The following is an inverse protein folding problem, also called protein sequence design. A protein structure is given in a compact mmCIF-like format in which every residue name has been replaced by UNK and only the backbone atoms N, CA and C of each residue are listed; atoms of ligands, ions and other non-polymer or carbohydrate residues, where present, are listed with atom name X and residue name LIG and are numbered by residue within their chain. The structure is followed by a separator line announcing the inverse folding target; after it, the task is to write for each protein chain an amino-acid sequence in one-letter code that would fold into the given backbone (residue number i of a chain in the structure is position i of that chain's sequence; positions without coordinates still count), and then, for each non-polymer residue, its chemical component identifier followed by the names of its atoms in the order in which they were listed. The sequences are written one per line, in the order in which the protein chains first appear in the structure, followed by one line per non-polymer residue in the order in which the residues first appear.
data_IF_497505518064
#
_entry.id   IF_497505518064
#
_cell.length_a   1.000
_cell.length_b   1.000
_cell.length_c   1.000
_cell.angle_alpha   90.00
_cell.angle_beta   90.00
_cell.angle_gamma   90.00
#
_symmetry.space_group_name_H-M   'P 1'
#
loop_
_entity.id
_entity.type
_entity.pdbx_description
1 polymer ?
#
# COMPACT_ATOMS: atom_id res chain seq x y z
N UNK A 1 -3.48 5.05 -2.21
CA UNK A 1 -4.12 4.21 -1.75
C UNK A 1 -4.22 3.63 -0.13
N UNK A 2 -5.37 3.55 0.26
CA UNK A 2 -5.72 3.09 1.64
C UNK A 2 -4.59 1.97 2.19
N UNK A 3 -4.03 2.40 3.36
CA UNK A 3 -3.53 1.68 4.32
C UNK A 3 -4.33 0.36 4.70
N UNK A 4 -5.43 0.59 5.03
CA UNK A 4 -6.24 -0.48 5.59
C UNK A 4 -6.61 -1.58 4.67
N UNK A 5 -6.56 -0.97 2.99
CA UNK A 5 -6.94 -2.22 1.56
C UNK A 5 -5.87 -2.76 1.87
N UNK A 6 -4.53 -2.59 1.69
CA UNK A 6 -3.01 -3.21 1.74
C UNK A 6 -2.89 -4.48 3.02
N UNK A 7 -3.32 -3.81 4.29
CA UNK A 7 -3.46 -4.78 5.26
C UNK A 7 -4.53 -6.04 4.93
N UNK A 8 -5.47 -5.25 4.74
CA UNK A 8 -6.44 -6.62 4.15
C UNK A 8 -6.24 -7.15 2.70
N UNK A 9 -6.03 -7.23 2.33
CA UNK A 9 -4.95 -7.36 0.81
C UNK A 9 -4.04 -8.76 1.46
N UNK A 10 -3.21 -8.15 2.26
CA UNK A 10 -1.84 -9.20 2.65
C UNK A 10 -2.61 -10.04 3.78
N UNK A 11 -3.56 -9.61 4.53
CA UNK A 11 -3.91 -10.44 6.09
C UNK A 11 -3.15 -9.76 6.95
N UNK A 12 -2.43 -8.88 7.08
CA UNK A 12 -2.28 -8.11 8.24
C UNK A 12 -1.38 -7.36 8.08
N UNK A 13 -0.88 -7.02 9.29
CA UNK A 13 0.37 -5.31 9.58
C UNK A 13 1.91 -6.58 9.17
N UNK A 14 1.83 -7.31 9.69
CA UNK A 14 3.24 -8.56 9.96
C UNK A 14 3.23 -9.00 8.11
N UNK A 15 2.13 -9.29 7.68
CA UNK A 15 2.18 -10.16 6.37
C UNK A 15 2.66 -9.07 4.98
N UNK A 16 1.97 -8.14 5.68
CA UNK A 16 2.60 -6.69 4.71
C UNK A 16 3.78 -5.98 4.71
N UNK A 17 4.35 -6.15 6.33
CA UNK A 17 6.03 -6.14 6.22
C UNK A 17 6.65 -6.97 5.68
N UNK A 18 5.98 -8.18 6.07
CA UNK A 18 6.90 -9.48 4.97
C UNK A 18 6.96 -9.32 3.48
N UNK A 19 5.86 -8.98 2.82
CA UNK A 19 5.73 -9.08 1.47
C UNK A 19 6.74 -7.71 1.06
N UNK A 20 6.67 -6.55 1.59
CA UNK A 20 7.42 -5.40 1.48
C UNK A 20 8.99 -5.31 2.06
N UNK A 21 9.52 -6.40 2.23
CA UNK A 21 10.58 -6.38 2.84
C UNK A 21 11.14 -4.88 4.35
N UNK A 22 10.09 -4.64 4.89
CA UNK A 22 10.05 -3.54 5.86
C UNK A 22 9.93 -4.35 7.44
N UNK A 23 9.90 -3.47 8.47
CA UNK A 23 9.15 -3.65 9.86
C UNK A 23 7.85 -3.48 9.96
N UNK A 24 7.16 -3.77 10.77
CA UNK A 24 6.21 -4.23 11.07
C UNK A 24 5.86 -2.45 11.53
N UNK A 25 6.90 -1.64 12.29
CA UNK A 25 6.77 -0.36 12.99
C UNK A 25 6.40 0.61 11.70
N UNK A 26 6.92 0.14 10.86
CA UNK A 26 7.46 1.27 9.65
C UNK A 26 5.63 1.11 8.68
N UNK A 27 4.96 -0.28 8.48
CA UNK A 27 3.89 -0.30 8.08
C UNK A 27 2.46 0.02 9.29
N UNK A 28 3.37 0.41 10.31
CA UNK A 28 2.08 1.03 11.82
C UNK A 28 1.87 2.40 11.22
N UNK A 29 3.20 2.97 10.88
CA UNK A 29 3.71 4.15 10.85
C UNK A 29 2.76 5.19 9.86
N UNK A 30 2.76 4.09 8.41
CA UNK A 30 1.94 4.72 7.58
C UNK A 30 0.38 5.65 8.03
N UNK A 31 0.15 6.68 7.47
CA UNK A 31 -1.33 7.55 7.53
C UNK A 31 -2.33 6.53 6.96
N UNK A 32 -3.15 7.27 7.09
CA UNK A 32 -4.06 6.52 6.14
C UNK A 32 -4.03 6.16 4.66
N UNK A 33 -3.52 7.24 4.39
CA UNK A 33 -3.25 6.85 3.04
C UNK A 33 -1.69 6.59 2.79
N UNK A 34 -0.94 5.39 2.61
CA UNK A 34 0.17 5.07 2.48
C UNK A 34 1.21 5.73 0.98
N UNK A 35 2.20 6.61 1.36
CA UNK A 35 3.03 7.32 0.91
C UNK A 35 3.20 6.44 -0.68
N UNK A 36 3.45 7.34 -1.82
CA UNK A 36 3.29 6.51 -3.30
C UNK A 36 4.28 5.95 -3.44
N UNK A 37 5.74 5.83 -2.97
CA UNK A 37 6.56 5.04 -3.45
C UNK A 37 6.47 3.68 -2.22
N UNK A 38 5.86 3.61 -1.42
CA UNK A 38 5.11 2.29 -1.14
C UNK A 38 4.08 1.73 -1.67
N UNK A 39 2.86 2.30 -2.27
CA UNK A 39 2.34 2.21 -3.21
C UNK A 39 2.50 1.31 -4.61
N UNK A 40 3.27 2.44 -4.88
CA UNK A 40 4.30 1.61 -6.19
C UNK A 40 4.48 -0.11 -5.73
N UNK A 41 5.46 0.16 -4.63
CA UNK A 41 6.02 -1.56 -4.34
C UNK A 41 4.71 -2.37 -4.04
N UNK A 42 3.89 -1.98 -3.58
CA UNK A 42 2.69 -2.60 -2.93
C UNK A 42 1.85 -3.49 -4.67
N UNK A 43 2.12 -2.45 -5.49
CA UNK A 43 1.87 -2.54 -6.91
C UNK A 43 2.45 -3.62 -7.74
N UNK A 44 3.92 -3.55 -7.46
CA UNK A 44 4.86 -4.62 -7.81
C UNK A 44 4.55 -5.91 -7.20
N UNK A 45 4.49 -6.06 -6.00
CA UNK A 45 4.17 -7.11 -4.99
C UNK A 45 2.90 -8.15 -5.04
N UNK A 46 1.99 -7.03 -5.01
CA UNK A 46 0.30 -7.56 -5.55
C UNK A 46 0.28 -7.88 -7.14
N UNK A 47 0.93 -7.86 -8.04
CA UNK A 47 1.05 -8.50 -9.72
C UNK A 47 -0.19 -7.36 -10.08
N UNK A 48 -0.14 -5.93 -9.37
CA UNK A 48 -0.77 -5.07 -10.53
C UNK A 48 -2.74 -5.20 -9.61
N UNK A 49 -2.59 -6.21 -8.52
CA UNK A 49 -4.11 -6.23 -7.86
C UNK A 49 -4.34 -5.20 -6.99
N UNK A 50 -3.27 -4.73 -6.83
CA UNK A 50 -3.51 -3.12 -6.00
C UNK A 50 -3.03 -1.89 -6.56
N UNK A 51 -3.77 -1.22 -7.11
CA UNK A 51 -2.77 0.03 -8.01
C UNK A 51 -2.59 1.51 -7.16
N UNK A 52 -1.75 1.56 -6.85
CA UNK A 52 -1.09 2.78 -6.56
C UNK A 52 -1.84 4.56 -7.94
N UNK A 53 -3.01 4.43 -7.40
CA UNK A 53 -3.92 5.45 -8.32
C UNK A 53 -2.73 7.20 -7.37
N UNK A 54 -1.55 7.62 -8.43
CA UNK A 54 -1.26 9.03 -8.21
C UNK A 54 -2.15 9.91 -8.03
N UNK A 55 -1.85 10.77 -6.33
CA UNK A 55 -2.98 11.47 -5.82
C UNK A 55 -2.38 12.51 -7.30
N UNK A 56 -3.78 12.80 -8.07
CA UNK A 56 -3.25 13.75 -9.45
C UNK A 56 -4.46 13.41 -10.20
N UNK A 57 -4.64 12.27 -10.56
CA UNK A 57 -5.50 11.68 -11.31
C UNK A 57 -7.55 12.20 -10.68
N UNK A 58 -7.87 13.37 -10.52
CA UNK A 58 -9.19 13.35 -10.62
C UNK A 58 -9.68 13.09 -11.69
N UNK A 59 -10.76 12.05 -11.92
CA UNK A 59 -11.00 12.05 -13.24
C UNK A 59 -12.15 12.96 -13.74
N UNK A 60 -11.61 13.93 -14.22
CA UNK A 60 -13.39 14.87 -14.83
C UNK A 60 -13.96 14.11 -15.12
N UNK A 61 -15.42 14.85 -14.64
CA UNK A 61 -16.36 13.72 -14.95
C UNK A 61 -17.04 14.04 -16.31
#
# INVERSE_FOLDING_TARGET
MKKLDVIAFFGGVTKTAKALGISKSAVSLWGEEIPYGRACQVQLVSKGRLKAEPMGLVKPS
#
